data_IF_406736117571
#
_entry.id   IF_406736117571
#
_cell.length_a   1.000
_cell.length_b   1.000
_cell.length_c   1.000
_cell.angle_alpha   90.00
_cell.angle_beta   90.00
_cell.angle_gamma   90.00
#
_symmetry.space_group_name_H-M   'P 1'
#
loop_
_entity.id
_entity.type
_entity.pdbx_description
1 polymer ?
#
# COMPACT_ATOMS: atom_id res chain seq x y z
N UNK A 1 -5.59 31.59 51.21
CA UNK A 1 -5.72 30.01 50.45
C UNK A 1 -5.51 30.55 48.73
N UNK A 2 -4.66 30.17 48.24
CA UNK A 2 -4.98 30.16 46.63
C UNK A 2 -5.43 28.60 46.04
N UNK A 3 -6.47 29.49 45.01
CA UNK A 3 -6.68 28.08 44.46
C UNK A 3 -5.98 27.69 42.86
N UNK A 4 -4.92 26.31 43.19
CA UNK A 4 -4.61 26.07 42.17
C UNK A 4 -5.75 25.59 41.06
N UNK A 5 -6.02 26.47 40.12
CA UNK A 5 -6.35 25.97 38.53
C UNK A 5 -5.54 25.07 37.68
N UNK A 6 -6.49 23.76 37.69
CA UNK A 6 -5.70 22.69 37.01
C UNK A 6 -5.35 23.05 35.79
N UNK A 7 -4.23 22.75 34.76
CA UNK A 7 -3.88 23.09 33.59
C UNK A 7 -5.35 22.65 32.95
N UNK A 8 -5.29 23.47 31.42
CA UNK A 8 -6.24 23.14 30.66
C UNK A 8 -6.07 22.15 30.34
N UNK A 9 -6.65 20.86 29.77
CA UNK A 9 -6.72 19.87 28.98
C UNK A 9 -7.16 20.60 27.69
N UNK A 10 -6.03 20.79 26.97
CA UNK A 10 -5.95 20.97 25.69
C UNK A 10 -6.30 19.85 24.73
N UNK A 11 -6.91 19.59 23.92
CA UNK A 11 -7.24 18.30 23.16
C UNK A 11 -5.35 17.98 22.65
N UNK A 12 -4.93 16.97 22.79
CA UNK A 12 -3.79 16.48 21.74
C UNK A 12 -4.22 15.69 20.72
N UNK A 13 -4.44 16.64 19.76
CA UNK A 13 -4.46 16.03 18.32
C UNK A 13 -3.28 16.02 18.29
N UNK A 14 -3.21 13.85 17.99
CA UNK A 14 -2.31 13.38 17.60
C UNK A 14 -1.67 13.98 16.08
N UNK A 15 -0.71 14.76 16.29
CA UNK A 15 -0.14 14.92 14.95
C UNK A 15 0.47 13.08 14.48
N UNK A 16 -0.43 12.98 13.12
CA UNK A 16 -0.34 11.91 12.43
C UNK A 16 0.89 12.64 11.41
N UNK A 17 2.23 11.66 11.66
CA UNK A 17 3.29 11.76 10.52
C UNK A 17 2.53 12.32 9.37
N UNK A 18 2.02 13.43 8.80
CA UNK A 18 1.58 13.82 7.64
C UNK A 18 3.20 14.08 7.34
N UNK A 19 3.12 13.09 5.90
CA UNK A 19 4.30 13.61 4.87
C UNK A 19 5.62 14.07 5.59
N UNK A 20 6.36 13.09 5.52
CA UNK A 20 8.04 13.03 5.58
C UNK A 20 8.12 13.89 3.93
N UNK A 21 8.91 15.34 4.58
CA UNK A 21 8.85 16.01 3.26
C UNK A 21 9.32 15.19 1.86
N UNK A 22 8.68 15.34 1.05
CA UNK A 22 8.85 15.20 -0.30
C UNK A 22 10.83 15.45 -0.53
N UNK A 23 10.99 14.32 -0.55
CA UNK A 23 12.87 14.48 -0.84
C UNK A 23 12.68 15.48 -2.42
N UNK A 24 13.96 16.18 -2.07
CA UNK A 24 14.10 17.60 -3.73
C UNK A 24 14.44 16.74 -4.67
N UNK A 25 15.51 15.55 -4.74
CA UNK A 25 16.19 14.61 -5.19
C UNK A 25 15.31 13.34 -5.48
N UNK A 26 13.72 13.52 -5.22
CA UNK A 26 12.39 12.45 -5.81
C UNK A 26 12.73 11.67 -7.38
N UNK A 27 12.83 11.23 -7.78
CA UNK A 27 12.53 10.61 -9.38
C UNK A 27 11.55 10.54 -9.44
N UNK A 28 11.15 11.43 -11.18
CA UNK A 28 9.51 10.81 -11.31
C UNK A 28 8.91 9.90 -11.79
N UNK A 29 9.88 8.59 -11.62
CA UNK A 29 9.08 7.29 -10.77
C UNK A 29 8.93 7.20 -9.60
N UNK A 30 9.62 7.59 -8.35
CA UNK A 30 9.11 7.79 -6.53
C UNK A 30 8.00 8.78 -6.89
N UNK A 31 7.89 9.63 -7.61
CA UNK A 31 6.79 10.32 -7.42
C UNK A 31 5.81 9.76 -7.81
N UNK A 32 5.51 9.53 -9.12
CA UNK A 32 4.50 7.83 -10.00
C UNK A 32 4.30 6.92 -8.94
N UNK A 33 5.10 6.30 -8.32
CA UNK A 33 4.60 5.33 -7.50
C UNK A 33 4.12 5.80 -5.98
N UNK A 34 4.22 6.98 -5.42
CA UNK A 34 3.39 7.56 -4.23
C UNK A 34 2.12 8.11 -4.83
N UNK A 35 2.14 8.76 -5.93
CA UNK A 35 0.53 9.34 -6.57
C UNK A 35 -0.10 8.86 -6.92
N UNK A 36 0.07 7.66 -8.51
CA UNK A 36 0.10 7.09 -8.87
C UNK A 36 -0.45 5.43 -8.43
N UNK A 37 0.73 4.57 -7.79
CA UNK A 37 0.21 3.43 -7.33
C UNK A 37 0.11 3.14 -5.81
N UNK A 38 0.66 4.10 -4.91
CA UNK A 38 -0.08 4.06 -3.32
C UNK A 38 -1.10 5.00 -2.70
N UNK A 39 -1.39 5.50 -3.85
CA UNK A 39 -2.18 7.00 -3.25
C UNK A 39 -3.89 6.30 -3.01
N UNK A 40 -4.15 6.69 -1.73
CA UNK A 40 -5.41 6.39 -1.20
C UNK A 40 -6.49 5.62 -1.62
N UNK A 41 -6.52 7.26 -2.95
CA UNK A 41 -7.94 7.20 -3.85
C UNK A 41 -8.03 5.83 -5.00
N UNK A 42 -6.16 5.39 -5.04
CA UNK A 42 -5.85 4.37 -6.32
C UNK A 42 -6.05 3.08 -6.01
N UNK A 43 -5.87 3.12 -4.74
CA UNK A 43 -5.72 1.77 -4.10
C UNK A 43 -6.38 0.82 -4.12
N UNK A 44 -7.51 0.78 -4.30
CA UNK A 44 -8.72 -0.27 -4.59
C UNK A 44 -8.62 -0.69 -6.19
N UNK A 45 -8.41 0.14 -6.90
CA UNK A 45 -7.81 -0.24 -8.50
C UNK A 45 -7.02 -0.59 -8.43
N UNK A 46 -5.65 -0.51 -7.53
CA UNK A 46 -4.18 -1.18 -8.21
C UNK A 46 -3.98 -2.02 -7.57
N UNK A 47 -4.68 -2.53 -6.35
CA UNK A 47 -5.12 -3.91 -6.03
C UNK A 47 -5.66 -4.76 -6.73
N UNK A 48 -6.50 -4.38 -7.34
CA UNK A 48 -7.42 -5.29 -8.53
C UNK A 48 -5.98 -5.47 -9.73
N UNK A 49 -5.68 -4.79 -10.16
CA UNK A 49 -4.47 -4.82 -11.01
C UNK A 49 -3.59 -5.45 -10.32
N UNK A 50 -2.99 -5.71 -9.81
CA UNK A 50 -1.66 -6.08 -8.78
C UNK A 50 -2.01 -8.07 -8.78
N UNK A 51 -3.40 -8.13 -8.16
CA UNK A 51 -3.70 -9.24 -8.21
C UNK A 51 -4.25 -9.81 -9.56
N UNK A 52 -4.72 -9.17 -10.24
CA UNK A 52 -5.11 -9.93 -11.84
C UNK A 52 -4.13 -10.73 -12.36
N UNK A 53 -2.68 -9.58 -12.16
CA UNK A 53 -1.62 -9.62 -12.80
C UNK A 53 -0.96 -10.65 -11.94
N UNK A 54 -0.95 -10.94 -11.35
CA UNK A 54 -0.35 -11.98 -10.06
C UNK A 54 -0.84 -12.63 -10.16
N UNK A 55 -2.46 -13.34 -10.21
CA UNK A 55 -3.10 -14.28 -10.76
C UNK A 55 -2.95 -15.10 -11.84
N UNK A 56 -2.24 -14.18 -12.62
CA UNK A 56 -2.42 -14.69 -14.11
C UNK A 56 -0.54 -15.14 -14.40
N UNK A 57 0.36 -14.58 -14.24
CA UNK A 57 1.43 -15.28 -13.78
C UNK A 57 1.66 -16.50 -12.85
N UNK A 58 0.85 -16.55 -11.82
CA UNK A 58 0.68 -17.55 -10.80
C UNK A 58 0.37 -18.46 -11.54
N UNK A 59 -0.82 -18.26 -12.64
CA UNK A 59 -1.12 -19.10 -13.40
C UNK A 59 -1.05 -19.94 -13.95
N UNK A 60 -0.04 -19.08 -14.98
CA UNK A 60 1.19 -19.67 -15.72
C UNK A 60 2.54 -20.61 -15.71
N UNK A 61 2.87 -20.16 -14.18
CA UNK A 61 4.12 -20.78 -13.87
C UNK A 61 3.19 -22.15 -12.99
N UNK A 62 2.44 -21.99 -12.38
CA UNK A 62 1.60 -23.20 -11.52
C UNK A 62 1.40 -24.32 -12.86
N UNK A 63 0.27 -24.29 -14.12
CA UNK A 63 0.25 -24.88 -14.58
C UNK A 63 1.61 -25.58 -15.78
N UNK A 64 2.77 -24.67 -15.81
CA UNK A 64 3.95 -25.59 -16.52
C UNK A 64 5.20 -25.83 -15.23
N UNK A 65 4.17 -25.78 -14.42
CA UNK A 65 4.95 -27.17 -13.63
C UNK A 65 4.79 -28.12 -12.53
N UNK A 66 3.12 -27.66 -12.65
CA UNK A 66 2.30 -28.88 -12.20
C UNK A 66 1.14 -29.46 -13.55
N UNK A 67 1.05 -29.05 -14.76
CA UNK A 67 0.16 -29.47 -15.19
C UNK A 67 0.39 -30.86 -16.17
N UNK A 68 1.72 -31.46 -15.63
CA UNK A 68 1.82 -32.71 -16.37
C UNK A 68 1.08 -33.86 -15.13
N UNK A 69 1.10 -33.55 -14.21
CA UNK A 69 0.47 -34.36 -12.73
C UNK A 69 -0.52 -33.90 -12.91
N UNK A 70 -1.62 -33.19 -13.98
CA UNK A 70 -2.91 -32.67 -13.59
C UNK A 70 -3.91 -33.54 -15.38
N UNK A 71 -2.61 -34.09 -15.83
CA UNK A 71 -3.17 -35.06 -17.26
C UNK A 71 -3.26 -36.34 -16.63
N UNK A 72 -4.53 -37.18 -16.69
CA UNK A 72 -4.49 -38.43 -16.43
C UNK A 72 -3.80 -39.89 -16.78
N UNK A 73 -2.91 -40.15 -16.42
CA UNK A 73 -2.25 -41.00 -17.06
C UNK A 73 -2.89 -42.14 -17.90
N UNK A 74 -2.70 -42.06 -19.29
CA UNK A 74 -3.06 -43.53 -20.01
C UNK A 74 -2.78 -43.93 -20.54
#
# INVERSE_FOLDING_TARGET
MARRSAPSAQPSYISHPGARGGDSDESAFSRFWRTEVVAADKLPGNISIASAVGLFVGGIIAIRTWGDLMVPAT
#
